data_IF_037063678268
#
_entry.id   IF_037063678268
#
_cell.length_a   1.000
_cell.length_b   1.000
_cell.length_c   1.000
_cell.angle_alpha   90.00
_cell.angle_beta   90.00
_cell.angle_gamma   90.00
#
_symmetry.space_group_name_H-M   'P 1'
#
loop_
_entity.id
_entity.type
_entity.pdbx_description
1 polymer ?
#
# COMPACT_ATOMS: atom_id res chain seq x y z
N UNK A 1 -11.94 -7.93 19.56
CA UNK A 1 -10.60 -8.18 20.05
C UNK A 1 -9.93 -9.26 19.48
N UNK A 2 -8.77 -9.73 19.50
CA UNK A 2 -8.46 -11.32 19.25
C UNK A 2 -9.39 -12.66 19.88
N UNK A 3 -9.61 -12.44 21.13
CA UNK A 3 -10.82 -13.03 21.58
C UNK A 3 -12.12 -13.18 21.58
N UNK A 4 -12.53 -12.41 20.76
CA UNK A 4 -13.37 -12.08 20.38
C UNK A 4 -13.92 -12.87 18.47
N UNK A 5 -12.44 -13.44 18.19
CA UNK A 5 -13.24 -14.14 17.14
C UNK A 5 -13.60 -15.31 17.11
N UNK A 6 -14.25 -15.79 15.54
CA UNK A 6 -15.10 -17.07 15.39
C UNK A 6 -14.09 -18.40 15.94
N UNK A 7 -14.30 -19.39 16.42
CA UNK A 7 -14.08 -20.85 17.05
C UNK A 7 -12.92 -20.95 15.80
N UNK A 8 -11.83 -21.39 16.54
CA UNK A 8 -10.91 -22.26 15.61
C UNK A 8 -10.38 -21.26 14.63
N UNK A 9 -10.39 -20.21 14.77
CA UNK A 9 -9.82 -18.85 13.73
C UNK A 9 -8.23 -18.35 13.93
N UNK A 10 -8.45 -18.40 16.17
CA UNK A 10 -6.76 -18.42 16.21
C UNK A 10 -5.66 -19.48 16.25
N UNK A 11 -6.58 -20.67 16.53
CA UNK A 11 -6.08 -22.24 15.88
C UNK A 11 -5.07 -22.20 14.64
N UNK A 12 -6.07 -21.63 13.87
CA UNK A 12 -5.69 -21.82 12.25
C UNK A 12 -4.56 -20.96 12.31
N UNK A 13 -4.46 -19.54 12.43
CA UNK A 13 -3.47 -19.07 12.41
C UNK A 13 -2.43 -19.18 12.72
N UNK A 14 -2.03 -19.66 14.39
CA UNK A 14 -1.13 -20.49 15.06
C UNK A 14 -0.90 -21.56 14.05
N UNK A 15 -1.29 -22.01 13.72
CA UNK A 15 -0.87 -23.42 13.13
C UNK A 15 -0.34 -23.10 11.38
N UNK A 16 -1.08 -22.05 10.53
CA UNK A 16 -0.62 -21.83 9.65
C UNK A 16 0.85 -20.61 9.71
N UNK A 17 0.74 -20.07 10.84
CA UNK A 17 2.22 -19.50 10.83
C UNK A 17 3.36 -20.04 11.32
N UNK A 18 2.86 -21.16 12.35
CA UNK A 18 4.42 -22.14 12.72
C UNK A 18 4.53 -22.93 11.85
N UNK A 19 3.42 -23.78 10.45
CA UNK A 19 3.78 -24.31 9.04
C UNK A 19 4.82 -23.63 8.29
N UNK A 20 4.36 -21.90 8.39
CA UNK A 20 5.66 -20.82 7.32
C UNK A 20 6.55 -20.48 8.01
N UNK A 21 6.52 -20.70 9.69
CA UNK A 21 8.08 -20.79 9.86
C UNK A 21 9.64 -21.99 9.57
N UNK A 22 8.35 -22.64 10.19
CA UNK A 22 9.14 -24.06 9.85
C UNK A 22 9.83 -24.34 8.44
N UNK A 23 9.07 -23.94 7.26
CA UNK A 23 9.36 -23.93 6.36
C UNK A 23 10.88 -23.24 5.62
N UNK A 24 10.60 -22.15 6.48
CA UNK A 24 11.63 -20.90 5.94
C UNK A 24 12.97 -21.65 7.00
N UNK A 25 12.84 -22.07 8.21
CA UNK A 25 14.21 -22.26 9.54
C UNK A 25 14.96 -23.83 8.46
N UNK A 26 13.76 -24.96 8.36
CA UNK A 26 14.71 -26.07 8.09
C UNK A 26 14.11 -26.76 6.90
N UNK A 27 13.29 -25.82 6.41
CA UNK A 27 12.68 -26.83 4.99
C UNK A 27 11.20 -27.47 5.45
N UNK A 28 10.85 -27.84 6.49
CA UNK A 28 9.93 -28.87 7.04
C UNK A 28 8.57 -27.91 6.54
N UNK A 29 7.14 -28.40 6.45
CA UNK A 29 6.46 -27.90 6.18
C UNK A 29 5.04 -29.10 5.93
N UNK A 30 4.32 -28.85 6.68
CA UNK A 30 2.93 -29.72 6.69
C UNK A 30 2.04 -30.10 5.29
N UNK A 31 2.22 -28.17 4.59
CA UNK A 31 1.39 -28.45 3.30
C UNK A 31 2.24 -27.04 2.92
N UNK A 32 2.18 -26.93 1.73
CA UNK A 32 2.41 -25.42 1.07
C UNK A 32 1.43 -24.26 1.58
N UNK A 33 2.14 -23.38 1.98
CA UNK A 33 1.24 -21.99 2.76
C UNK A 33 1.22 -21.44 1.42
N UNK A 34 -0.35 -21.29 1.56
CA UNK A 34 -1.16 -20.38 0.68
C UNK A 34 -2.02 -19.08 1.12
N UNK A 35 -1.21 -18.06 1.42
CA UNK A 35 -1.44 -16.55 1.58
C UNK A 35 -1.97 -15.66 1.03
N UNK A 36 -3.51 -16.04 0.79
CA UNK A 36 -4.00 -15.31 -0.48
C UNK A 36 -4.35 -13.76 -0.30
N UNK A 37 -3.78 -12.90 -0.86
CA UNK A 37 -4.73 -11.11 -0.40
C UNK A 37 -6.00 -11.16 -0.66
N UNK A 38 -6.55 -11.96 0.06
CA UNK A 38 -8.49 -11.64 0.30
C UNK A 38 -9.03 -10.37 0.29
N UNK A 39 -8.77 -9.04 0.76
CA UNK A 39 -8.91 -7.57 0.31
C UNK A 39 -10.57 -7.77 0.50
N UNK A 40 -10.94 -7.11 -0.18
CA UNK A 40 -12.76 -6.78 -0.10
C UNK A 40 -13.25 -8.08 -0.25
N UNK A 41 -12.36 -9.04 -0.67
CA UNK A 41 -13.50 -10.29 -0.64
C UNK A 41 -13.81 -11.13 0.89
N UNK A 42 -12.99 -10.62 1.17
CA UNK A 42 -13.71 -10.68 2.72
C UNK A 42 -14.58 -10.67 3.47
N UNK A 43 -15.07 -9.41 3.08
CA UNK A 43 -16.44 -8.86 3.55
C UNK A 43 -17.51 -9.44 2.28
N UNK A 44 -17.27 -9.33 1.22
CA UNK A 44 -18.28 -9.87 0.22
C UNK A 44 -18.81 -11.31 0.54
N UNK A 45 -17.85 -12.03 0.94
CA UNK A 45 -17.90 -13.96 1.15
C UNK A 45 -18.75 -13.69 2.64
N UNK A 46 -19.23 -13.44 3.10
CA UNK A 46 -19.59 -13.15 4.42
C UNK A 46 -20.58 -12.33 4.43
N UNK A 47 -21.23 -11.41 2.95
CA UNK A 47 -22.57 -10.61 3.04
C UNK A 47 -22.40 -9.49 3.88
N UNK A 48 -20.51 -8.62 3.73
CA UNK A 48 -20.92 -7.76 4.29
C UNK A 48 -20.49 -6.76 3.49
N UNK A 49 -20.61 -5.08 3.69
CA UNK A 49 -20.76 -4.38 2.53
C UNK A 49 -18.91 -3.89 2.56
N UNK A 50 -18.67 -3.57 1.10
CA UNK A 50 -17.51 -3.05 0.62
C UNK A 50 -16.91 -1.65 1.51
N UNK A 51 -17.98 -0.86 1.22
CA UNK A 51 -18.06 0.40 2.17
C UNK A 51 -17.32 0.25 3.22
N UNK A 52 -17.71 -0.68 4.26
CA UNK A 52 -17.64 -1.04 5.59
C UNK A 52 -16.02 -1.28 5.86
N UNK A 53 -15.66 -2.60 4.47
CA UNK A 53 -14.31 -2.94 4.77
C UNK A 53 -13.13 -1.92 4.17
N UNK A 54 -13.40 -0.62 3.73
CA UNK A 54 -13.01 0.69 3.33
C UNK A 54 -12.91 1.45 4.50
N UNK A 55 -14.00 1.49 5.17
CA UNK A 55 -13.55 2.47 6.52
C UNK A 55 -13.85 2.06 7.79
N UNK A 56 -13.83 0.65 7.79
CA UNK A 56 -14.04 -0.33 9.38
C UNK A 56 -12.36 -0.73 9.09
N UNK A 57 -11.72 -0.96 9.24
CA UNK A 57 -9.74 -1.79 9.41
C UNK A 57 -10.32 -2.97 10.42
N UNK A 58 -10.98 -2.08 11.54
CA UNK A 58 -11.00 -3.19 12.67
C UNK A 58 -11.78 -4.45 12.22
N UNK A 59 -12.52 -4.14 11.34
CA UNK A 59 -13.96 -5.20 10.81
C UNK A 59 -13.05 -6.08 9.85
N UNK A 60 -12.54 -5.49 8.68
CA UNK A 60 -11.91 -5.51 7.48
C UNK A 60 -10.99 -6.67 7.37
N UNK A 61 -10.31 -6.50 8.96
CA UNK A 61 -8.81 -7.87 9.76
C UNK A 61 -10.07 -8.68 9.92
N UNK A 62 -10.42 -8.56 10.77
CA UNK A 62 -12.14 -9.84 11.42
C UNK A 62 -12.26 -10.70 10.55
N UNK A 63 -12.43 -10.05 9.54
CA UNK A 63 -13.48 -10.38 8.15
C UNK A 63 -12.19 -11.58 7.58
N UNK A 64 -10.63 -11.15 7.07
CA UNK A 64 -9.68 -11.28 6.80
C UNK A 64 -9.48 -13.13 6.93
N UNK A 65 -9.33 -12.75 8.98
CA UNK A 65 -9.16 -13.94 9.67
C UNK A 65 -10.22 -14.95 9.63
N UNK A 66 -11.27 -14.55 9.42
CA UNK A 66 -12.46 -15.48 9.38
C UNK A 66 -12.62 -16.32 7.81
N UNK A 67 -12.25 -15.11 7.25
CA UNK A 67 -11.96 -16.03 5.70
C UNK A 67 -10.89 -16.78 5.61
N UNK A 68 -9.82 -16.80 5.79
CA UNK A 68 -8.31 -17.88 6.07
C UNK A 68 -8.89 -19.00 6.79
N UNK A 69 -9.86 -18.61 7.73
CA UNK A 69 -10.11 -20.22 9.28
C UNK A 69 -11.56 -20.88 8.14
N UNK A 70 -12.49 -20.45 7.64
CA UNK A 70 -12.87 -20.69 6.44
C UNK A 70 -12.59 -21.93 5.62
N UNK A 71 -11.71 -20.99 4.92
CA UNK A 71 -10.95 -21.72 3.50
C UNK A 71 -9.72 -22.42 3.91
N UNK A 72 -9.36 -22.76 5.34
CA UNK A 72 -8.15 -23.63 5.36
C UNK A 72 -6.58 -22.66 4.80
N UNK A 73 -6.76 -21.59 4.77
CA UNK A 73 -5.35 -20.56 3.91
C UNK A 73 -4.82 -20.00 4.87
N UNK A 74 -4.06 -19.32 4.88
CA UNK A 74 -2.77 -18.74 5.65
C UNK A 74 -3.47 -16.95 5.63
N UNK A 75 -3.56 -16.71 7.40
CA UNK A 75 -4.46 -15.62 7.47
C UNK A 75 -2.85 -14.12 6.56
N UNK A 76 -3.44 -13.98 5.76
CA UNK A 76 -2.20 -12.60 4.94
C UNK A 76 -3.21 -11.69 5.62
N UNK A 77 -2.82 -10.59 7.14
CA UNK A 77 -3.61 -9.57 6.93
C UNK A 77 -2.97 -8.14 6.85
N UNK A 78 -3.74 -7.52 6.15
CA UNK A 78 -3.45 -6.05 5.72
C UNK A 78 -4.91 -5.52 5.12
N UNK A 79 -4.57 -4.08 5.66
CA UNK A 79 -5.49 -3.16 5.06
C UNK A 79 -4.83 -2.00 4.25
N UNK A 80 -5.23 -2.46 2.95
CA UNK A 80 -4.61 -1.75 1.75
C UNK A 80 -5.71 -0.67 1.29
N UNK A 81 -5.58 0.68 0.89
CA UNK A 81 -6.18 1.78 0.30
C UNK A 81 -5.79 1.75 -0.88
N UNK A 82 -6.54 1.32 -2.34
CA UNK A 82 -6.05 1.26 -3.66
C UNK A 82 -5.94 2.67 -4.10
N UNK A 83 -5.82 3.30 -3.61
CA UNK A 83 -5.76 5.28 -4.06
C UNK A 83 -4.97 5.72 -3.01
N UNK A 84 -3.85 5.64 -2.74
CA UNK A 84 -2.99 6.38 -1.97
C UNK A 84 -2.85 7.86 -2.60
N UNK A 85 -2.84 9.10 -1.42
CA UNK A 85 -2.17 10.12 -1.70
C UNK A 85 -2.52 11.55 -2.63
N UNK A 86 -3.59 11.13 -2.97
CA UNK A 86 -4.12 12.49 -3.69
C UNK A 86 -5.55 13.33 -3.06
N UNK A 87 -5.73 12.40 -1.92
CA UNK A 87 -6.90 13.25 -0.87
C UNK A 87 -5.58 14.44 -0.02
N UNK A 88 -4.13 14.23 0.21
CA UNK A 88 -3.47 14.78 0.78
C UNK A 88 -3.22 15.70 0.01
N UNK A 89 -3.54 15.72 -1.29
CA UNK A 89 -3.21 16.82 -2.19
C UNK A 89 -4.30 18.11 -2.79
N UNK A 90 -5.29 17.67 -2.24
CA UNK A 90 -6.85 18.40 -2.40
C UNK A 90 -7.75 17.69 -3.60
N UNK A 91 -6.73 16.49 -4.09
CA UNK A 91 -8.02 15.37 -4.77
C UNK A 91 -8.86 14.61 -4.15
N UNK A 92 -9.52 14.06 -4.42
CA UNK A 92 -10.75 13.29 -4.00
C UNK A 92 -11.05 11.94 -4.45
N UNK A 93 -11.51 10.94 -3.69
CA UNK A 93 -11.70 8.98 -3.83
C UNK A 93 -13.42 9.33 -3.47
N UNK A 94 -13.65 8.32 -4.55
CA UNK A 94 -14.60 7.21 -3.87
C UNK A 94 -14.96 5.87 -3.12
N UNK A 95 -15.55 5.86 -2.13
CA UNK A 95 -15.55 4.40 -1.65
C UNK A 95 -16.72 3.85 -2.33
N UNK A 96 -16.33 2.78 -2.51
CA UNK A 96 -17.20 1.49 -3.11
C UNK A 96 -18.63 1.86 -1.96
N UNK A 97 -19.64 1.38 -2.35
CA UNK A 97 -20.85 1.04 -1.85
C UNK A 97 -21.68 -0.42 -2.64
N UNK A 98 -20.78 -0.82 -4.08
CA UNK A 98 -21.27 -2.12 -4.52
C UNK A 98 -20.41 -3.29 -4.10
N UNK A 99 -20.93 -4.53 -4.70
CA UNK A 99 -20.12 -5.73 -4.11
C UNK A 99 -19.06 -5.90 -4.76
N UNK A 100 -18.42 -5.16 -6.01
CA UNK A 100 -17.48 -5.84 -6.87
C UNK A 100 -16.86 -4.42 -7.23
N UNK A 101 -16.02 -3.75 -6.48
CA UNK A 101 -15.20 -2.79 -6.93
C UNK A 101 -14.50 -2.28 -5.70
N UNK A 102 -13.23 -1.33 -5.74
CA UNK A 102 -12.49 -0.80 -5.34
C UNK A 102 -12.43 0.81 -4.88
N UNK A 103 -11.86 1.37 -3.88
CA UNK A 103 -12.07 2.81 -4.00
C UNK A 103 -10.88 3.09 -5.08
N UNK A 104 -11.66 4.71 -5.95
CA UNK A 104 -11.55 5.21 -7.07
C UNK A 104 -11.36 6.45 -6.80
N UNK A 105 -10.41 7.33 -8.21
CA UNK A 105 -9.72 8.34 -8.15
C UNK A 105 -11.16 9.03 -8.81
N UNK A 106 -11.52 10.13 -8.11
CA UNK A 106 -12.54 10.77 -8.54
C UNK A 106 -11.85 12.50 -9.32
N UNK A 107 -11.15 12.95 -8.41
CA UNK A 107 -10.58 13.81 -8.85
C UNK A 107 -9.02 14.09 -8.74
N UNK A 108 -7.92 14.42 -9.43
CA UNK A 108 -6.57 14.90 -9.34
C UNK A 108 -6.06 15.93 -9.04
N UNK A 109 -4.93 16.32 -7.82
CA UNK A 109 -5.25 17.70 -7.61
C UNK A 109 -4.27 18.23 -8.64
N UNK A 110 -3.54 17.85 -9.42
CA UNK A 110 -2.38 18.45 -10.77
C UNK A 110 -2.93 18.15 -11.90
N UNK A 111 -3.95 18.13 -12.24
CA UNK A 111 -4.92 17.88 -13.67
C UNK A 111 -4.11 19.14 -14.83
N UNK A 112 -3.66 19.07 -14.53
CA UNK A 112 -2.86 20.33 -15.57
C UNK A 112 -1.70 20.82 -15.11
N UNK A 113 -1.17 21.58 -16.62
CA UNK A 113 0.53 21.42 -16.45
C UNK A 113 0.73 22.59 -15.85
N UNK A 114 -0.09 23.40 -15.90
CA UNK A 114 0.38 24.64 -14.56
C UNK A 114 0.36 23.80 -13.02
N UNK A 115 -0.91 23.21 -12.87
CA UNK A 115 -0.94 22.59 -11.82
C UNK A 115 0.39 21.81 -10.93
N UNK A 116 0.50 21.06 -11.98
CA UNK A 116 1.72 19.70 -11.79
C UNK A 116 2.86 20.56 -11.87
N UNK A 117 3.39 22.20 -12.33
CA UNK A 117 4.28 22.59 -12.13
C UNK A 117 4.22 23.32 -10.69
N UNK A 118 3.30 23.46 -10.46
CA UNK A 118 2.94 24.45 -8.97
C UNK A 118 3.05 23.73 -7.78
N UNK A 119 2.87 22.04 -8.23
CA UNK A 119 2.40 21.34 -7.26
C UNK A 119 3.68 20.78 -6.38
N UNK A 120 3.96 20.95 -4.78
CA UNK A 120 5.27 20.70 -3.97
C UNK A 120 5.01 19.74 -3.15
N UNK A 121 5.98 18.94 -3.16
CA UNK A 121 5.55 17.58 -1.84
C UNK A 121 5.24 18.17 -0.40
N UNK A 122 4.44 17.78 0.16
CA UNK A 122 4.05 17.66 1.49
C UNK A 122 5.39 17.71 2.79
N UNK A 123 5.86 18.34 3.63
CA UNK A 123 6.60 18.05 5.06
C UNK A 123 6.01 16.74 5.46
N UNK A 124 6.54 15.53 6.57
CA UNK A 124 6.36 14.28 7.10
C UNK A 124 5.61 15.30 8.34
N UNK A 125 5.27 16.34 8.54
CA UNK A 125 4.35 16.70 9.93
C UNK A 125 3.05 16.84 8.90
N UNK A 126 3.17 17.41 7.75
CA UNK A 126 1.67 17.58 6.89
C UNK A 126 1.22 16.78 6.88
N UNK A 127 2.11 15.56 6.45
CA UNK A 127 1.58 14.03 6.06
C UNK A 127 1.38 13.20 6.61
N UNK A 128 1.87 13.56 8.32
CA UNK A 128 1.46 12.52 9.18
C UNK A 128 0.13 13.36 9.63
N UNK A 129 -0.44 14.59 9.33
CA UNK A 129 -1.58 14.64 9.72
C UNK A 129 -3.12 14.91 8.68
N UNK A 130 -2.29 14.04 7.81
CA UNK A 130 -3.14 14.10 6.34
C UNK A 130 -3.98 12.87 6.62
N UNK A 131 -4.97 13.04 5.43
CA UNK A 131 -5.77 11.40 5.61
C UNK A 131 -5.26 10.76 5.23
N UNK A 132 -4.07 10.18 4.42
CA UNK A 132 -3.88 8.93 3.98
C UNK A 132 -3.07 8.37 5.32
N UNK A 133 -2.49 8.72 5.89
CA UNK A 133 -1.46 8.81 7.09
C UNK A 133 -2.31 8.07 8.40
N UNK A 134 -3.23 9.31 8.73
CA UNK A 134 -4.59 8.60 9.80
C UNK A 134 -4.97 7.60 9.25
N UNK A 135 -5.49 7.36 8.11
CA UNK A 135 -6.00 5.75 7.67
C UNK A 135 -4.93 4.26 7.68
N UNK A 136 -3.92 4.99 7.23
CA UNK A 136 -2.64 3.89 7.28
C UNK A 136 -2.77 3.24 8.53
N UNK A 137 -2.58 4.33 9.49
CA UNK A 137 -1.91 3.82 10.81
C UNK A 137 -2.61 3.25 11.65
N UNK A 138 -4.37 3.41 11.47
CA UNK A 138 -5.44 3.20 12.06
C UNK A 138 -5.71 1.62 11.28
N UNK A 139 -5.26 1.10 9.86
CA UNK A 139 -5.19 0.09 9.53
C UNK A 139 -4.06 -0.75 10.35
N UNK A 140 -2.73 -0.18 10.53
CA UNK A 140 -1.81 -0.72 10.97
C UNK A 140 -1.48 -1.29 12.19
N UNK A 141 -2.50 -0.84 13.25
CA UNK A 141 -3.11 -0.63 14.82
C UNK A 141 -3.95 -1.82 14.99
N UNK A 142 -4.83 -2.10 13.59
CA UNK A 142 -6.07 -2.93 13.59
C UNK A 142 -5.47 -4.32 12.93
N UNK A 143 -4.14 -4.48 12.45
CA UNK A 143 -3.28 -5.85 12.09
C UNK A 143 -2.69 -6.12 13.08
N UNK A 144 -2.03 -4.79 13.96
CA UNK A 144 -1.34 -5.23 15.24
C UNK A 144 -2.26 -5.55 16.44
N UNK A 145 -3.25 -5.30 16.83
CA UNK A 145 -4.26 -6.29 17.61
C UNK A 145 -4.58 -7.32 17.41
N UNK A 146 -4.80 -7.87 16.45
CA UNK A 146 -4.60 -9.11 15.79
C UNK A 146 -3.64 -10.17 15.65
N UNK A 147 -2.04 -9.53 15.47
CA UNK A 147 -1.45 -9.94 15.05
C UNK A 147 -0.44 -10.42 16.04
N UNK A 148 -0.50 -9.70 17.49
CA UNK A 148 0.05 -10.40 18.44
C UNK A 148 1.90 -9.34 18.57
N UNK A 149 2.26 -10.08 19.53
CA UNK A 149 3.78 -9.71 19.93
C UNK A 149 4.43 -9.77 19.02
N UNK A 150 5.82 -8.52 18.60
CA UNK A 150 6.47 -8.66 17.47
C UNK A 150 5.84 -8.26 16.34
N UNK A 151 5.10 -7.96 15.93
CA UNK A 151 4.32 -7.37 14.82
C UNK A 151 5.28 -6.00 14.20
N UNK A 152 6.01 -6.28 12.99
CA UNK A 152 6.36 -5.11 12.51
C UNK A 152 5.30 -4.23 11.73
N UNK A 153 5.09 -2.68 11.84
CA UNK A 153 4.45 -1.76 10.85
C UNK A 153 5.25 -1.81 9.81
N UNK A 154 4.33 -2.30 8.44
CA UNK A 154 4.73 -2.46 7.50
C UNK A 154 3.71 -1.53 6.74
N UNK A 155 4.79 -0.60 5.84
CA UNK A 155 4.29 0.08 4.74
C UNK A 155 4.41 -0.03 3.37
N UNK A 156 3.03 0.04 2.26
CA UNK A 156 3.11 0.02 0.85
C UNK A 156 3.28 1.07 0.48
N UNK A 157 4.04 1.13 0.42
CA UNK A 157 5.04 2.52 -1.21
C UNK A 157 4.48 1.97 -2.51
N UNK A 158 3.86 2.92 -3.34
CA UNK A 158 3.69 2.39 -5.08
C UNK A 158 4.98 2.90 -5.27
N UNK A 159 5.59 2.57 -6.25
CA UNK A 159 6.78 3.12 -6.99
C UNK A 159 6.09 4.80 -7.29
N UNK A 160 7.23 5.21 -7.93
CA UNK A 160 7.53 6.83 -7.98
C UNK A 160 6.43 7.09 -9.57
N UNK A 161 6.38 6.83 -10.24
CA UNK A 161 5.49 6.66 -11.07
C UNK A 161 4.07 6.63 -11.46
N UNK A 162 3.64 5.51 -10.18
CA UNK A 162 2.39 5.32 -10.25
C UNK A 162 1.88 6.37 -9.31
N UNK A 163 2.86 7.16 -7.81
CA UNK A 163 2.28 8.02 -7.01
C UNK A 163 2.10 9.09 -7.67
N UNK A 164 3.13 9.70 -8.95
CA UNK A 164 2.68 10.68 -9.36
C UNK A 164 2.13 10.69 -10.53
N UNK A 165 0.82 9.82 -10.60
CA UNK A 165 -0.09 9.42 -11.26
C UNK A 165 -1.57 9.84 -10.66
N UNK A 166 -1.15 9.15 -9.21
CA UNK A 166 -2.56 9.89 -8.25
C UNK A 166 -2.28 11.44 -8.20
N UNK A 167 -1.29 12.24 -8.49
CA UNK A 167 -1.42 13.81 -8.72
C UNK A 167 -2.00 14.37 -9.87
N UNK A 168 -2.02 13.38 -10.98
CA UNK A 168 -1.77 14.25 -12.06
C UNK A 168 -2.62 13.36 -12.86
N UNK A 169 -3.27 11.78 -12.84
CA UNK A 169 -4.06 11.20 -13.51
C UNK A 169 -2.41 10.30 -14.66
N UNK A 170 -3.37 9.16 -14.39
CA UNK A 170 -2.59 8.12 -15.37
C UNK A 170 -2.35 8.55 -16.67
N UNK A 171 -3.42 9.01 -17.42
CA UNK A 171 -3.19 9.70 -18.97
C UNK A 171 -2.53 11.05 -18.63
N UNK A 172 -2.32 11.62 -18.35
CA UNK A 172 -1.71 13.00 -18.14
C UNK A 172 -0.20 12.07 -17.95
N UNK A 173 0.07 11.35 -17.08
CA UNK A 173 1.30 10.91 -16.47
C UNK A 173 2.11 10.28 -17.87
N UNK A 174 1.29 9.01 -18.39
CA UNK A 174 1.80 8.50 -19.97
C UNK A 174 2.22 9.53 -20.70
N UNK A 175 1.18 10.21 -21.19
CA UNK A 175 1.12 11.53 -22.36
C UNK A 175 2.54 12.56 -21.78
N UNK A 176 2.50 12.93 -21.01
CA UNK A 176 3.60 13.99 -20.51
C UNK A 176 5.30 13.40 -20.43
N UNK A 177 5.62 11.99 -20.17
CA UNK A 177 6.64 11.62 -20.60
C UNK A 177 6.78 11.31 -22.27
N UNK A 178 5.99 12.06 -22.84
CA UNK A 178 6.20 11.91 -24.49
C UNK A 178 6.38 13.38 -24.68
N UNK A 179 5.23 14.27 -24.15
CA UNK A 179 5.09 15.87 -24.67
C UNK A 179 5.50 16.86 -23.95
N UNK A 180 5.69 16.09 -22.67
CA UNK A 180 6.46 17.44 -21.86
C UNK A 180 7.36 16.30 -20.81
N UNK A 181 8.30 15.95 -21.39
CA UNK A 181 9.21 15.08 -20.40
C UNK A 181 10.14 15.94 -19.44
N UNK A 182 10.39 17.01 -19.40
CA UNK A 182 10.72 18.20 -18.43
C UNK A 182 10.26 18.15 -17.42
N UNK A 183 8.87 18.54 -17.73
CA UNK A 183 7.70 18.20 -16.41
C UNK A 183 7.80 16.97 -15.47
N UNK A 184 7.60 16.18 -16.50
CA UNK A 184 7.42 14.77 -15.79
C UNK A 184 8.42 14.20 -14.98
N UNK A 185 9.52 14.82 -15.64
CA UNK A 185 10.95 14.48 -14.85
C UNK A 185 11.03 15.10 -13.46
N UNK A 186 10.56 16.72 -13.56
CA UNK A 186 10.53 17.50 -12.49
C UNK A 186 9.36 16.78 -11.30
N UNK A 187 8.06 16.27 -11.90
CA UNK A 187 6.94 15.26 -11.07
C UNK A 187 7.96 14.54 -10.65
N UNK A 188 8.53 13.34 -11.26
CA UNK A 188 9.15 12.29 -10.66
C UNK A 188 10.06 12.55 -9.08
N UNK A 189 11.28 13.64 -9.39
CA UNK A 189 11.91 14.08 -8.11
C UNK A 189 11.10 14.90 -7.03
N UNK A 190 9.81 15.00 -7.43
CA UNK A 190 8.58 15.72 -6.39
C UNK A 190 8.62 14.63 -5.69
N UNK A 191 7.90 13.80 -6.53
CA UNK A 191 7.08 11.82 -5.86
C UNK A 191 8.18 11.67 -4.99
N UNK A 192 9.64 11.43 -5.64
CA UNK A 192 10.99 10.98 -4.92
C UNK A 192 10.58 11.69 -3.49
N UNK A 193 10.74 12.83 -3.36
CA UNK A 193 10.39 13.41 -1.69
C UNK A 193 9.99 12.93 -1.47
N UNK A 194 8.36 12.82 -1.74
CA UNK A 194 6.92 12.72 -0.85
C UNK A 194 7.12 11.53 -0.29
N UNK A 195 7.83 10.09 -1.42
CA UNK A 195 7.62 8.90 -0.61
C UNK A 195 8.83 9.08 0.43
N UNK A 196 9.73 9.91 0.51
CA UNK A 196 10.57 9.83 2.10
C UNK A 196 10.02 10.33 2.87
N UNK A 197 9.20 11.51 2.65
CA UNK A 197 8.79 12.43 3.18
C UNK A 197 7.31 11.50 4.06
N UNK A 198 6.50 10.17 3.32
CA UNK A 198 5.98 9.64 3.66
C UNK A 198 6.27 8.53 4.65
N UNK A 199 7.62 7.83 4.68
CA UNK A 199 8.30 7.40 5.51
C UNK A 199 8.66 7.90 6.73
N UNK A 200 9.00 9.28 6.44
CA UNK A 200 9.20 9.78 7.51
C UNK A 200 7.85 10.08 8.45
N UNK A 201 6.83 10.63 7.54
CA UNK A 201 5.55 10.79 8.57
C UNK A 201 5.24 9.47 9.08
N UNK A 202 5.14 8.00 9.03
CA UNK A 202 4.96 7.36 10.04
C UNK A 202 5.50 6.93 11.01
N UNK A 203 6.60 7.01 10.69
CA UNK A 203 7.80 6.98 11.73
C UNK A 203 7.54 8.37 13.36
N UNK A 204 6.87 9.23 12.71
CA UNK A 204 6.18 9.66 14.04
C UNK A 204 5.15 9.04 15.16
N UNK A 205 4.85 7.86 14.19
CA UNK A 205 3.37 7.32 14.49
C UNK A 205 4.09 6.36 15.46
N UNK A 206 5.33 5.29 14.87
CA UNK A 206 6.46 4.54 15.80
C UNK A 206 7.60 4.49 15.95
N UNK A 207 8.04 5.61 16.89
CA UNK A 207 9.09 6.09 17.04
C UNK A 207 9.94 4.77 17.68
N UNK A 208 11.17 4.72 17.07
CA UNK A 208 12.11 4.00 17.53
C UNK A 208 11.92 2.54 16.81
N UNK A 209 10.70 2.16 16.10
CA UNK A 209 10.41 1.14 15.82
C UNK A 209 10.49 0.80 14.32
N UNK A 210 11.71 0.02 13.91
CA UNK A 210 11.61 -0.44 12.01
C UNK A 210 10.46 -0.63 11.96
N UNK A 211 10.05 -0.68 10.90
CA UNK A 211 8.89 -1.03 9.72
C UNK A 211 9.61 -0.92 8.74
N UNK A 212 8.64 -1.97 7.89
CA UNK A 212 9.02 -2.51 6.86
C UNK A 212 8.24 -1.93 5.65
N UNK A 213 9.18 -1.82 4.40
CA UNK A 213 8.46 -0.92 3.44
C UNK A 213 8.87 -2.11 1.82
N UNK A 214 8.09 -2.18 0.81
CA UNK A 214 7.59 -2.68 0.13
C UNK A 214 6.79 -2.26 -1.36
N UNK A 215 7.25 -2.26 -2.67
CA UNK A 215 7.18 -0.96 -3.29
C UNK A 215 6.20 -2.02 -4.69
N UNK A 216 5.87 -1.36 -4.97
CA UNK A 216 4.94 -2.17 -6.20
C UNK A 216 4.97 -1.36 -7.36
N UNK A 217 5.23 -2.11 -8.61
CA UNK A 217 5.58 -1.20 -10.25
C UNK A 217 3.78 -2.13 -10.87
N UNK A 218 3.14 -1.20 -11.07
CA UNK A 218 2.23 -1.14 -11.00
C UNK A 218 1.78 -0.30 -12.76
N UNK A 219 2.05 0.75 -12.93
CA UNK A 219 1.48 1.62 -14.42
C UNK A 219 2.99 1.26 -15.49
N UNK A 220 4.08 1.45 -14.74
CA UNK A 220 5.44 1.68 -15.94
C UNK A 220 5.36 -0.15 -16.15
N UNK A 221 4.93 -0.20 -17.23
CA UNK A 221 5.17 -1.66 -17.82
C UNK A 221 5.17 -1.73 -19.61
N UNK A 222 5.76 -2.87 -19.51
CA UNK A 222 5.98 -3.00 -21.66
C UNK A 222 4.14 -3.29 -22.12
N UNK A 223 3.27 -3.04 -21.50
CA UNK A 223 2.04 -2.46 -22.09
C UNK A 223 1.56 -1.11 -22.35
N UNK A 224 2.33 -0.46 -21.72
CA UNK A 224 2.38 0.66 -21.65
C UNK A 224 3.13 2.10 -21.69
N UNK A 225 4.20 1.55 -21.77
CA UNK A 225 5.82 2.56 -21.78
C UNK A 225 7.10 1.21 -22.42
N UNK A 226 7.49 1.94 -23.50
CA UNK A 226 9.15 1.32 -23.66
C UNK A 226 9.60 1.35 -22.84
N UNK A 227 10.66 0.10 -23.39
CA UNK A 227 11.75 -0.24 -22.10
C UNK A 227 12.57 0.81 -21.82
N UNK A 228 13.05 1.56 -22.20
CA UNK A 228 13.73 3.31 -22.77
C UNK A 228 13.03 3.67 -21.16
N UNK A 229 11.74 4.56 -21.40
CA UNK A 229 10.85 4.95 -20.79
C UNK A 229 10.65 4.55 -19.82
N UNK A 230 10.23 3.12 -19.32
CA UNK A 230 10.08 2.92 -18.38
C UNK A 230 11.68 2.54 -17.21
N UNK A 231 12.95 2.54 -17.86
CA UNK A 231 14.24 2.36 -16.95
C UNK A 231 14.34 4.13 -16.58
N UNK A 232 13.92 5.21 -17.39
CA UNK A 232 14.22 6.88 -17.42
C UNK A 232 13.06 7.05 -16.12
N UNK A 233 11.91 6.87 -16.21
CA UNK A 233 10.91 7.55 -15.48
C UNK A 233 10.70 6.63 -14.26
N UNK A 234 10.84 5.26 -14.23
CA UNK A 234 10.48 4.36 -13.26
C UNK A 234 11.75 3.88 -12.49
N UNK A 235 12.22 2.82 -13.11
CA UNK A 235 13.38 2.14 -12.80
C UNK A 235 13.90 3.29 -12.11
N UNK A 236 14.71 4.25 -12.51
CA UNK A 236 15.77 5.22 -11.92
C UNK A 236 15.48 5.82 -10.62
N UNK A 237 14.34 6.65 -10.68
CA UNK A 237 13.52 7.20 -9.70
C UNK A 237 12.73 6.17 -8.70
N UNK A 238 12.81 5.03 -8.80
CA UNK A 238 12.50 3.99 -7.87
C UNK A 238 13.90 3.64 -6.88
N UNK A 239 14.81 3.54 -7.78
CA UNK A 239 16.29 3.42 -7.09
C UNK A 239 16.38 4.04 -6.31
N UNK A 240 16.31 5.80 -6.77
CA UNK A 240 16.51 6.73 -6.06
C UNK A 240 15.79 6.74 -4.83
N UNK A 241 14.45 6.55 -5.00
CA UNK A 241 13.49 6.31 -3.50
C UNK A 241 14.06 5.59 -2.89
N UNK A 242 14.17 4.32 -3.17
CA UNK A 242 14.76 3.37 -2.57
C UNK A 242 15.63 3.25 -1.47
N UNK A 243 17.16 4.15 -2.02
CA UNK A 243 18.28 4.56 -1.67
C UNK A 243 18.21 5.94 -0.34
N UNK A 244 17.21 6.26 -0.76
CA UNK A 244 16.90 7.52 0.62
C UNK A 244 15.92 6.91 1.43
N UNK A 245 14.99 6.47 1.37
CA UNK A 245 13.96 5.41 2.55
C UNK A 245 14.72 4.70 3.17
N UNK A 246 15.58 4.13 2.74
CA UNK A 246 16.80 3.06 3.66
C UNK A 246 17.65 3.89 4.48
N UNK A 247 18.03 4.89 3.97
CA UNK A 247 18.79 6.10 4.66
C UNK A 247 17.82 6.66 6.05
N UNK A 248 16.61 6.97 5.81
CA UNK A 248 15.51 7.10 7.02
C UNK A 248 15.32 6.44 7.85
N UNK A 249 15.89 5.39 7.78
CA UNK A 249 15.72 4.17 8.85
C UNK A 249 14.63 2.92 8.97
N UNK A 250 13.69 3.13 7.41
CA UNK A 250 12.61 2.20 6.80
C UNK A 250 13.75 0.73 6.00
N UNK A 251 13.28 -0.37 7.16
CA UNK A 251 14.47 -1.47 5.96
C UNK A 251 12.77 -2.12 5.06
N UNK A 252 13.73 -1.75 3.54
CA UNK A 252 13.15 -2.68 2.46
C UNK A 252 13.19 -4.27 2.68
N UNK A 253 12.04 -4.73 2.53
CA UNK A 253 11.51 -6.14 2.42
C UNK A 253 10.97 -7.09 0.92
N UNK A 254 11.14 -5.84 0.01
CA UNK A 254 10.49 -6.31 -1.13
C UNK A 254 10.26 -5.84 -1.98
N UNK A 255 10.62 -6.01 -3.39
CA UNK A 255 10.07 -5.32 -4.86
C UNK A 255 8.92 -5.99 -5.15
N UNK A 256 7.76 -5.55 -5.14
CA UNK A 256 6.52 -6.05 -6.62
C UNK A 256 6.72 -5.92 -7.85
N UNK A 257 7.24 -6.70 -8.77
CA UNK A 257 6.88 -6.49 -10.09
C UNK A 257 5.51 -7.27 -10.39
N UNK A 258 4.43 -6.02 -11.26
CA UNK A 258 3.53 -6.82 -11.95
C UNK A 258 4.06 -6.79 -13.63
N UNK A 259 4.15 -7.60 -14.08
CA UNK A 259 3.85 -8.03 -15.20
C UNK A 259 2.99 -7.66 -16.31
#
# INVERSE_FOLDING_TARGET
SWDSLPAGTKENYDRERENIKRMFVDGSHDHVPIGPLVGGYAATAHGHSLYDYYTEPEKAIAWQLDTARVYGIMPYLNWNYAVYWNEDYGGTIKIPTGPMSAPDVLTYPADTLEKADKLEPLSPEELARGPTIARHVRGLRAVEKYSGKGYKPWQFIYEPFVVGSFWVSPENMLMWVIQEPDLAHSIMRKVVTHCVNACEALSLYYPGRPFKTSCATLLANSSTMSVEQCKEFATDYMKEALEKIVKVGAGTTGIFYHQ
#
